data_IF_652121011869
#
_entry.id   IF_652121011869
#
_cell.length_a   1.000
_cell.length_b   1.000
_cell.length_c   1.000
_cell.angle_alpha   90.00
_cell.angle_beta   90.00
_cell.angle_gamma   90.00
#
_symmetry.space_group_name_H-M   'P 1'
#
loop_
_entity.id
_entity.type
_entity.pdbx_description
1 polymer ?
#
# COMPACT_ATOMS: atom_id res chain seq x y z
N UNK A 1 -44.99 -1.35 -12.59
CA UNK A 1 -44.32 -2.16 -12.86
C UNK A 1 -42.76 -1.10 -13.16
N UNK A 2 -41.89 -0.28 -12.49
CA UNK A 2 -41.38 0.77 -12.51
C UNK A 2 -40.14 0.48 -11.84
N UNK A 3 -38.96 0.25 -12.70
CA UNK A 3 -37.37 0.26 -12.16
C UNK A 3 -37.04 -0.20 -11.11
N UNK A 4 -36.12 -1.29 -11.36
CA UNK A 4 -35.77 -1.55 -10.60
C UNK A 4 -33.87 -1.20 -10.46
N UNK A 5 -33.74 -0.30 -10.81
CA UNK A 5 -32.45 0.43 -11.15
C UNK A 5 -32.07 1.51 -10.27
N UNK A 6 -32.58 1.43 -8.95
CA UNK A 6 -32.48 2.56 -7.53
C UNK A 6 -31.87 2.28 -6.73
N UNK A 7 -31.10 1.58 -6.69
CA UNK A 7 -30.24 1.04 -5.77
C UNK A 7 -28.79 1.55 -5.50
N UNK A 8 -28.53 2.77 -5.75
CA UNK A 8 -27.05 3.43 -6.58
C UNK A 8 -26.87 5.08 -5.93
N UNK A 9 -27.90 5.16 -4.90
CA UNK A 9 -27.53 6.34 -4.08
C UNK A 9 -27.01 6.18 -2.99
N UNK A 10 -26.03 6.50 -2.87
CA UNK A 10 -24.99 6.87 -2.45
C UNK A 10 -24.09 5.28 -1.55
N UNK A 11 -22.48 5.14 -2.58
CA UNK A 11 -21.78 4.68 -2.69
C UNK A 11 -21.30 4.17 -0.58
N UNK A 12 -20.37 4.96 -0.37
CA UNK A 12 -19.26 4.73 1.45
C UNK A 12 -20.73 5.34 2.11
N UNK A 13 -21.48 6.61 1.71
CA UNK A 13 -22.16 6.65 2.88
C UNK A 13 -23.33 6.22 3.57
N UNK A 14 -24.07 5.00 2.55
CA UNK A 14 -24.68 4.07 3.03
C UNK A 14 -24.38 2.99 3.35
N UNK A 15 -22.51 2.59 2.89
CA UNK A 15 -22.10 1.67 3.73
C UNK A 15 -21.88 1.96 4.99
N UNK A 16 -21.61 3.19 5.40
CA UNK A 16 -21.44 3.42 6.21
C UNK A 16 -22.96 3.26 7.54
N UNK A 17 -23.66 4.21 6.56
CA UNK A 17 -25.01 3.87 7.75
C UNK A 17 -25.40 2.44 8.23
N UNK A 18 -25.57 1.78 6.54
CA UNK A 18 -25.70 0.02 7.53
C UNK A 18 -24.34 -0.35 8.20
N UNK A 19 -23.44 -0.11 8.64
CA UNK A 19 -22.70 -0.18 9.53
C UNK A 19 -23.12 0.21 11.19
N UNK A 20 -23.23 1.71 11.21
CA UNK A 20 -24.43 1.95 12.49
C UNK A 20 -25.45 1.48 12.50
N UNK A 21 -26.61 1.46 11.62
CA UNK A 21 -27.28 0.67 12.10
C UNK A 21 -27.64 -0.81 12.76
N UNK A 22 -26.39 -1.59 11.87
CA UNK A 22 -26.59 -2.55 12.11
C UNK A 22 -25.70 -3.09 13.72
N UNK A 23 -25.25 -1.65 13.95
CA UNK A 23 -24.41 -1.94 15.52
C UNK A 23 -25.27 -1.48 16.13
N UNK A 24 -26.11 -0.43 16.39
CA UNK A 24 -27.39 -0.05 16.70
C UNK A 24 -28.75 -1.18 16.58
N UNK A 25 -28.91 -1.60 16.15
CA UNK A 25 -29.85 -2.72 16.53
C UNK A 25 -29.36 -3.91 17.60
N UNK A 26 -28.20 -3.91 17.78
CA UNK A 26 -27.86 -4.76 18.85
C UNK A 26 -28.75 -4.10 20.10
N UNK A 27 -29.13 -3.33 20.55
CA UNK A 27 -30.39 -2.88 21.39
C UNK A 27 -31.48 -2.35 20.78
N UNK A 28 -32.29 -3.43 20.74
CA UNK A 28 -34.02 -3.46 19.97
C UNK A 28 -34.53 -2.93 20.63
N UNK A 29 -34.45 -2.19 21.57
CA UNK A 29 -35.58 -1.26 22.46
C UNK A 29 -35.17 0.20 22.48
N UNK A 30 -33.52 0.58 22.30
CA UNK A 30 -33.39 1.46 22.51
C UNK A 30 -34.06 2.50 21.17
N UNK A 31 -34.47 3.99 22.07
CA UNK A 31 -35.12 4.89 21.36
C UNK A 31 -33.68 5.53 20.57
N UNK A 32 -34.05 5.84 19.44
CA UNK A 32 -33.37 6.08 17.55
C UNK A 32 -33.91 7.93 18.37
N UNK A 33 -32.56 8.71 18.33
CA UNK A 33 -33.23 9.47 18.30
C UNK A 33 -33.09 10.54 16.81
N UNK A 34 -34.99 11.17 17.27
CA UNK A 34 -35.37 11.52 15.81
C UNK A 34 -34.24 12.57 14.80
N UNK A 35 -33.96 12.47 13.51
CA UNK A 35 -33.01 12.66 12.77
C UNK A 35 -34.01 14.54 12.31
N UNK A 36 -34.08 15.50 11.98
CA UNK A 36 -34.41 16.40 11.90
C UNK A 36 -33.85 17.15 10.35
N UNK A 37 -34.54 17.39 9.57
CA UNK A 37 -34.50 17.50 7.91
C UNK A 37 -34.92 18.95 7.83
N UNK A 38 -34.02 20.01 7.73
CA UNK A 38 -33.77 21.57 7.43
C UNK A 38 -33.78 21.60 5.88
N UNK A 39 -34.85 22.50 5.75
CA UNK A 39 -34.98 22.94 4.25
C UNK A 39 -33.82 23.52 3.54
N UNK A 40 -33.08 24.23 3.87
CA UNK A 40 -31.91 25.25 3.78
C UNK A 40 -30.98 23.84 2.89
N UNK A 41 -30.90 22.59 3.43
CA UNK A 41 -29.79 21.71 3.24
C UNK A 41 -30.84 20.94 1.96
N UNK A 42 -32.00 21.13 1.27
CA UNK A 42 -32.54 20.46 0.28
C UNK A 42 -32.67 20.94 -0.78
N UNK A 43 -31.63 21.21 -1.35
CA UNK A 43 -31.33 22.19 -2.78
C UNK A 43 -31.59 21.17 -4.17
N UNK A 44 -32.39 21.17 -4.74
CA UNK A 44 -32.82 20.63 -6.06
C UNK A 44 -32.97 19.31 -5.44
N UNK A 45 -32.13 18.20 -6.76
CA UNK A 45 -31.64 17.23 -6.53
C UNK A 45 -31.70 16.37 -5.06
N UNK A 46 -30.95 17.02 -4.12
CA UNK A 46 -30.52 16.71 -3.25
C UNK A 46 -31.37 16.31 -2.10
N UNK A 47 -32.42 17.05 -2.14
CA UNK A 47 -33.40 16.44 -1.36
C UNK A 47 -34.18 14.99 -1.87
N UNK A 48 -34.60 14.87 -2.75
CA UNK A 48 -34.56 13.27 -2.85
C UNK A 48 -33.49 12.39 -2.50
N UNK A 49 -32.53 12.52 -2.72
CA UNK A 49 -31.01 11.99 -2.57
C UNK A 49 -31.11 11.45 -0.99
N UNK A 50 -31.02 12.40 -0.38
CA UNK A 50 -30.95 13.19 1.38
C UNK A 50 -32.29 12.00 1.75
N UNK A 51 -33.62 12.19 1.26
CA UNK A 51 -34.55 11.87 1.86
C UNK A 51 -35.00 10.22 1.79
N UNK A 52 -34.51 9.91 0.49
CA UNK A 52 -34.30 8.23 -0.04
C UNK A 52 -32.94 7.94 0.68
N UNK A 53 -31.87 8.29 1.19
CA UNK A 53 -30.93 7.60 2.15
C UNK A 53 -31.44 7.31 3.23
N UNK A 54 -32.29 8.26 3.69
CA UNK A 54 -32.87 7.68 5.32
C UNK A 54 -33.66 6.62 5.13
N UNK A 55 -34.99 6.65 4.21
CA UNK A 55 -35.63 6.04 4.22
C UNK A 55 -35.52 4.55 3.97
N UNK A 56 -34.59 4.15 2.93
CA UNK A 56 -33.59 3.11 2.67
C UNK A 56 -32.83 2.13 4.15
N UNK A 57 -33.35 2.68 5.17
CA UNK A 57 -32.64 2.17 6.59
C UNK A 57 -34.53 1.92 7.48
N UNK A 58 -35.90 2.63 6.64
CA UNK A 58 -36.86 2.49 7.52
C UNK A 58 -37.00 3.60 8.11
N UNK A 59 -36.51 4.93 8.10
CA UNK A 59 -36.67 6.01 8.89
C UNK A 59 -37.44 6.82 8.06
N UNK A 60 -38.85 7.11 8.27
CA UNK A 60 -39.99 7.35 8.00
C UNK A 60 -40.17 9.20 8.85
N UNK A 61 -40.58 10.14 7.93
CA UNK A 61 -40.24 11.81 8.27
C UNK A 61 -41.79 12.00 8.06
N UNK A 62 -42.29 12.71 9.36
CA UNK A 62 -42.95 13.88 9.47
C UNK A 62 -42.64 15.04 8.60
N UNK A 63 -42.86 15.23 7.10
CA UNK A 63 -42.46 16.63 6.70
C UNK A 63 -43.46 17.23 6.91
N UNK A 64 -42.74 18.62 6.83
CA UNK A 64 -43.80 20.05 7.38
C UNK A 64 -44.23 20.34 6.35
N UNK A 65 -44.23 19.94 4.83
CA UNK A 65 -45.23 20.24 3.89
C UNK A 65 -45.11 19.49 2.26
N UNK A 66 -45.69 19.63 1.59
CA UNK A 66 -45.48 18.49 0.45
C UNK A 66 -44.40 18.63 -0.74
N UNK A 67 -43.36 19.94 -0.23
CA UNK A 67 -42.27 19.57 -0.68
C UNK A 67 -40.98 18.74 -0.17
N UNK A 68 -41.81 18.18 0.98
CA UNK A 68 -40.66 17.09 1.53
C UNK A 68 -39.03 17.74 1.84
N UNK A 69 -39.42 19.01 2.23
CA UNK A 69 -38.29 19.59 2.02
C UNK A 69 -37.31 19.58 3.59
N UNK A 70 -38.09 19.93 4.41
CA UNK A 70 -38.25 19.62 5.96
C UNK A 70 -39.37 18.76 6.34
N UNK A 71 -38.69 18.16 8.25
CA UNK A 71 -39.58 17.24 8.56
C UNK A 71 -38.53 17.03 9.53
N UNK A 72 -39.55 15.90 10.57
CA UNK A 72 -38.75 15.10 11.94
C UNK A 72 -38.77 13.55 11.50
N UNK A 73 -38.31 13.06 11.90
CA UNK A 73 -38.17 11.60 11.74
C UNK A 73 -39.23 11.39 12.99
N UNK A 74 -40.17 9.87 12.58
CA UNK A 74 -41.25 9.91 13.69
C UNK A 74 -39.87 8.91 14.45
N UNK A 75 -40.53 9.44 15.93
CA UNK A 75 -39.99 7.77 16.94
C UNK A 75 -39.98 6.56 16.44
N UNK A 76 -39.33 6.22 16.30
CA UNK A 76 -39.09 4.43 16.31
C UNK A 76 -38.12 4.15 16.78
N UNK A 77 -37.92 2.65 17.26
CA UNK A 77 -36.81 1.64 17.80
C UNK A 77 -35.77 1.72 17.10
N UNK A 78 -34.63 1.50 17.91
CA UNK A 78 -33.12 0.83 17.16
C UNK A 78 -33.47 -0.43 16.15
N UNK A 79 -34.50 -1.48 16.73
CA UNK A 79 -35.05 -3.10 16.55
C UNK A 79 -35.73 -2.84 14.81
N UNK A 80 -36.86 -1.52 14.77
CA UNK A 80 -37.49 -1.42 13.35
C UNK A 80 -36.39 -0.81 12.35
N UNK A 81 -34.48 -0.57 12.69
CA UNK A 81 -34.35 -0.31 11.72
C UNK A 81 -34.01 -1.32 10.88
N UNK A 82 -33.93 -0.89 9.16
CA UNK A 82 -34.06 -1.90 8.67
C UNK A 82 -32.23 -2.00 7.72
N UNK A 83 -30.85 -2.80 8.39
CA UNK A 83 -29.83 -2.68 7.20
C UNK A 83 -29.81 -3.71 5.84
N UNK A 84 -29.08 -3.84 5.34
CA UNK A 84 -28.95 -4.10 4.14
C UNK A 84 -28.05 -5.61 4.48
N UNK A 85 -28.84 -6.64 3.92
CA UNK A 85 -28.37 -8.03 4.09
C UNK A 85 -26.82 -8.24 3.02
N UNK A 86 -26.70 -7.97 2.36
CA UNK A 86 -25.80 -7.90 0.99
C UNK A 86 -24.69 -6.49 0.74
N UNK A 87 -23.65 -6.04 0.82
CA UNK A 87 -22.76 -5.43 0.46
C UNK A 87 -23.67 -4.85 -1.33
N UNK A 88 -23.63 -3.95 -1.36
CA UNK A 88 -23.28 -3.47 -3.20
C UNK A 88 -22.44 -4.08 -4.29
N UNK A 89 -22.65 -4.69 -5.34
CA UNK A 89 -21.57 -5.11 -6.23
C UNK A 89 -20.30 -4.20 -6.31
N UNK A 90 -20.78 -2.96 -5.85
CA UNK A 90 -19.53 -2.03 -6.74
C UNK A 90 -18.96 -1.37 -5.60
N UNK A 91 -18.60 -1.77 -4.29
CA UNK A 91 -17.85 -1.80 -3.15
C UNK A 91 -17.02 -2.75 -2.95
N UNK A 92 -16.05 -2.93 -2.76
CA UNK A 92 -15.15 -3.64 -1.91
C UNK A 92 -14.55 -2.82 -1.05
N UNK A 93 -14.84 -3.67 0.12
CA UNK A 93 -14.03 -3.29 1.65
C UNK A 93 -12.29 -4.24 1.36
N UNK A 94 -11.57 -3.55 1.68
CA UNK A 94 -10.16 -3.84 1.86
C UNK A 94 -9.71 -3.43 3.45
N UNK A 95 -9.47 -4.44 3.85
CA UNK A 95 -8.50 -4.62 4.92
C UNK A 95 -7.90 -4.20 5.26
N UNK A 96 -7.52 -3.27 6.36
CA UNK A 96 -6.47 -2.19 6.58
C UNK A 96 -4.78 -2.74 6.18
N UNK A 97 -4.95 -3.94 6.82
CA UNK A 97 -3.15 -5.10 6.86
C UNK A 97 -3.24 -5.36 5.25
N UNK A 98 -4.39 -5.08 4.27
CA UNK A 98 -4.16 -5.91 2.92
C UNK A 98 -3.62 -4.88 2.19
N UNK A 99 -4.49 -3.55 2.65
CA UNK A 99 -4.26 -2.30 1.80
C UNK A 99 -2.31 -1.83 1.79
N UNK A 100 -1.62 -2.22 3.31
CA UNK A 100 -0.63 -2.07 2.98
C UNK A 100 0.61 -2.92 3.23
N UNK A 101 -0.16 -4.34 2.90
CA UNK A 101 0.83 -5.43 2.13
C UNK A 101 1.68 -5.16 1.07
N UNK A 102 1.49 -4.51 0.21
CA UNK A 102 2.49 -3.96 -1.15
C UNK A 102 3.51 -2.91 -0.29
N UNK A 103 2.95 -1.74 -0.01
CA UNK A 103 4.09 -0.83 0.76
C UNK A 103 4.96 -1.40 1.67
N UNK A 104 4.50 -2.23 2.76
CA UNK A 104 5.40 -2.91 3.41
C UNK A 104 6.64 -3.87 2.86
N UNK A 105 5.84 -4.51 1.85
CA UNK A 105 6.72 -5.21 0.97
C UNK A 105 7.59 -4.39 0.25
N UNK A 106 7.47 -3.24 -0.66
CA UNK A 106 8.68 -2.65 -0.61
C UNK A 106 9.73 -1.93 -0.11
N UNK A 107 9.01 -1.49 1.25
CA UNK A 107 10.06 -0.78 2.23
C UNK A 107 10.79 -2.02 2.55
N UNK A 108 10.67 -3.35 2.95
CA UNK A 108 11.25 -4.66 3.76
C UNK A 108 11.99 -4.80 2.19
N UNK A 109 12.16 -4.66 1.20
CA UNK A 109 13.11 -5.19 -0.17
C UNK A 109 13.90 -4.07 -0.49
N UNK A 110 13.69 -2.91 -0.39
CA UNK A 110 14.37 -1.11 -0.20
C UNK A 110 15.28 -1.20 0.86
N UNK A 111 14.56 -1.71 2.75
CA UNK A 111 15.73 -1.82 3.77
C UNK A 111 17.02 -2.81 3.49
N UNK A 112 16.51 -4.23 2.73
CA UNK A 112 17.54 -5.28 1.92
C UNK A 112 18.38 -4.95 1.71
N UNK A 113 18.31 -3.87 0.26
CA UNK A 113 18.92 -3.32 -0.75
C UNK A 113 19.97 -2.29 -0.05
N UNK A 114 19.12 -1.34 0.68
CA UNK A 114 20.44 -0.55 1.62
C UNK A 114 21.27 -1.24 2.56
N UNK A 115 20.70 -1.79 3.16
CA UNK A 115 21.85 -3.27 4.29
C UNK A 115 22.83 -3.47 2.96
N UNK A 116 22.30 -3.96 2.17
CA UNK A 116 23.48 -4.94 1.51
C UNK A 116 24.63 -3.74 0.57
N UNK A 117 24.32 -2.73 0.31
CA UNK A 117 24.93 -1.49 -0.22
C UNK A 117 25.72 -0.96 0.53
N UNK A 118 25.55 -0.55 2.09
CA UNK A 118 26.51 -0.33 3.23
C UNK A 118 27.35 -1.71 3.56
N UNK A 119 27.15 -2.33 3.51
CA UNK A 119 28.17 -3.84 3.47
C UNK A 119 28.73 -3.26 2.78
N UNK A 120 28.65 -3.73 1.32
CA UNK A 120 29.39 -3.10 0.23
C UNK A 120 30.52 -1.57 0.88
N UNK A 121 29.66 -0.79 0.30
CA UNK A 121 30.77 0.60 0.54
C UNK A 121 31.71 -0.14 1.89
N UNK A 122 31.68 -0.81 3.22
CA UNK A 122 32.36 -0.57 3.78
C UNK A 122 33.32 -1.74 3.44
N UNK A 123 32.91 -2.50 2.77
CA UNK A 123 33.87 -3.59 2.32
C UNK A 123 35.11 -2.92 1.36
N UNK A 124 34.25 -2.01 0.26
CA UNK A 124 35.14 -1.61 -0.10
C UNK A 124 36.26 -0.52 0.40
N UNK A 125 35.62 0.13 1.59
CA UNK A 125 36.73 1.10 1.81
C UNK A 125 37.59 0.36 2.78
N UNK A 126 37.21 -0.58 3.37
CA UNK A 126 38.47 -1.20 3.98
C UNK A 126 39.27 -1.65 3.35
N UNK A 127 39.16 -2.46 1.81
CA UNK A 127 39.91 -2.79 0.62
C UNK A 127 40.53 -1.24 0.25
N UNK A 128 40.15 -0.41 -0.18
CA UNK A 128 41.03 0.87 -0.48
C UNK A 128 41.67 1.38 0.37
N UNK A 129 41.46 1.50 1.94
CA UNK A 129 42.39 1.99 3.31
C UNK A 129 43.62 0.93 3.48
N UNK A 130 43.44 -0.96 3.21
CA UNK A 130 44.23 -1.49 3.34
C UNK A 130 45.68 -1.42 1.96
N UNK A 131 45.06 -1.08 0.66
CA UNK A 131 45.31 -0.21 -0.52
C UNK A 131 46.53 0.55 -0.28
N UNK A 132 45.71 1.83 0.59
CA UNK A 132 46.66 2.82 0.95
C UNK A 132 47.79 2.38 2.18
N UNK A 133 47.30 1.83 2.48
CA UNK A 133 48.69 1.21 4.24
C UNK A 133 49.52 0.62 3.37
N UNK A 134 49.67 -0.21 1.89
CA UNK A 134 50.56 -0.87 1.72
C UNK A 134 50.65 -0.66 0.11
N UNK A 135 51.53 0.41 -0.55
CA UNK A 135 51.14 0.97 -1.53
C UNK A 135 51.57 -0.10 -2.69
N UNK A 136 52.84 -0.01 -2.46
CA UNK A 136 54.27 -0.99 -3.51
C UNK A 136 53.59 -1.81 -3.35
N UNK A 137 53.16 -2.92 -2.40
CA UNK A 137 52.48 -3.95 -2.33
C UNK A 137 51.61 -4.43 -3.35
N UNK A 138 50.39 -3.51 -3.25
CA UNK A 138 49.26 -3.66 -3.49
C UNK A 138 49.67 -2.98 -5.26
N UNK A 139 50.26 -2.63 -5.81
CA UNK A 139 50.80 -1.93 -7.02
C UNK A 139 51.45 -3.32 -7.43
N UNK A 140 52.61 -3.76 -6.98
CA UNK A 140 52.84 -5.15 -7.28
C UNK A 140 52.04 -6.38 -7.44
N UNK A 141 51.09 -6.17 -6.54
CA UNK A 141 49.89 -7.60 -6.59
C UNK A 141 48.97 -7.66 -7.93
N UNK A 142 48.46 -6.54 -8.26
CA UNK A 142 47.84 -5.86 -9.38
C UNK A 142 48.61 -6.27 -10.78
N UNK A 143 49.42 -5.83 -10.99
CA UNK A 143 50.68 -5.93 -11.84
C UNK A 143 50.89 -7.70 -12.10
N UNK A 144 51.02 -8.13 -10.95
CA UNK A 144 51.20 -9.79 -10.81
C UNK A 144 49.35 -10.35 -11.79
N UNK A 145 48.66 -9.39 -10.67
CA UNK A 145 47.18 -10.71 -11.23
C UNK A 145 47.07 -10.17 -12.53
N UNK A 146 47.05 -9.12 -13.37
CA UNK A 146 47.35 -8.63 -14.91
C UNK A 146 47.81 -9.47 -15.70
N UNK A 147 49.48 -9.17 -15.28
CA UNK A 147 50.40 -9.71 -16.27
C UNK A 147 51.13 -11.18 -16.25
N UNK A 148 50.16 -12.07 -15.14
CA UNK A 148 50.52 -13.00 -14.34
C UNK A 148 51.11 -14.36 -15.98
N UNK A 149 49.99 -14.21 -16.70
CA UNK A 149 50.48 -15.16 -17.57
C UNK A 149 51.83 -14.49 -18.76
N UNK A 150 51.78 -13.67 -19.10
CA UNK A 150 53.25 -12.98 -19.99
C UNK A 150 54.23 -12.91 -18.84
N UNK A 151 54.33 -12.60 -17.76
CA UNK A 151 55.65 -12.88 -16.76
C UNK A 151 55.96 -14.13 -16.60
N UNK A 152 55.03 -15.08 -16.22
CA UNK A 152 55.17 -16.54 -16.08
C UNK A 152 55.82 -16.88 -17.47
N UNK A 153 55.70 -16.69 -18.76
CA UNK A 153 55.80 -16.89 -20.08
C UNK A 153 57.56 -16.56 -20.58
N UNK A 154 57.68 -15.07 -20.11
CA UNK A 154 58.83 -14.34 -20.22
C UNK A 154 59.92 -15.39 -19.27
N UNK A 155 59.66 -15.69 -18.05
CA UNK A 155 60.26 -16.17 -16.96
C UNK A 155 60.64 -17.77 -17.78
N UNK A 156 59.91 -18.24 -18.44
CA UNK A 156 59.91 -19.67 -19.09
C UNK A 156 61.05 -19.32 -19.94
N UNK A 157 60.52 -18.63 -20.71
CA UNK A 157 61.48 -18.58 -22.07
C UNK A 157 62.80 -17.92 -21.52
N UNK A 158 63.26 -17.31 -20.77
CA UNK A 158 64.50 -16.71 -20.03
C UNK A 158 65.48 -17.86 -19.69
N UNK A 159 64.41 -18.94 -18.71
CA UNK A 159 65.15 -20.13 -18.19
C UNK A 159 66.09 -21.19 -19.41
N UNK A 160 64.61 -21.01 -20.75
CA UNK A 160 65.04 -22.17 -21.71
C UNK A 160 66.66 -21.04 -22.66
N UNK A 161 66.26 -20.06 -22.60
CA UNK A 161 67.88 -19.22 -23.17
C UNK A 161 68.75 -19.35 -22.65
N UNK A 162 68.57 -19.03 -20.91
CA UNK A 162 69.71 -19.44 -20.39
C UNK A 162 70.10 -21.09 -20.09
N UNK A 163 69.03 -21.90 -20.59
CA UNK A 163 69.70 -23.47 -20.43
C UNK A 163 70.68 -23.82 -21.88
N UNK A 164 70.02 -23.08 -22.74
CA UNK A 164 70.81 -23.44 -24.22
C UNK A 164 72.03 -22.47 -24.50
N UNK A 165 72.14 -21.41 -23.45
CA UNK A 165 73.46 -20.50 -23.83
C UNK A 165 74.48 -21.48 -22.99
N UNK A 166 74.29 -22.15 -21.84
CA UNK A 166 74.73 -22.65 -21.12
C UNK A 166 75.99 -23.98 -21.87
N UNK A 167 74.58 -24.58 -22.56
CA UNK A 167 74.66 -26.02 -23.17
C UNK A 167 75.77 -25.78 -24.50
N UNK A 168 75.46 -24.64 -24.98
CA UNK A 168 76.78 -23.88 -26.10
C UNK A 168 78.11 -23.42 -25.18
N UNK A 169 78.26 -23.09 -24.62
CA UNK A 169 80.13 -22.90 -24.18
C UNK A 169 80.37 -24.68 -23.03
N UNK A 170 80.10 -25.46 -23.59
CA UNK A 170 80.28 -26.83 -22.74
C UNK A 170 81.42 -27.70 -24.13
#
# INVERSE_FOLDING_TARGET
>A
MYQRDVRLLNRIGSFLMNLVVTWARQWPDAEVNPITLLAHQARGDNKIRRNRFYEQFGIVFAYTDDTSAAGIAREMRAGELQPWAHLAENLSVLPLEAAFDEQNRELDTLRQSQQTMQLRDRALRGELQRAMAHPLRFAARQIWYRHAALLVGAASLAVLGGLSLLARVR
#
